data_IF_518625346794
#
_entry.id   IF_518625346794
#
_cell.length_a   1.000
_cell.length_b   1.000
_cell.length_c   1.000
_cell.angle_alpha   90.00
_cell.angle_beta   90.00
_cell.angle_gamma   90.00
#
_symmetry.space_group_name_H-M   'P 1'
#
loop_
_entity.id
_entity.type
_entity.pdbx_description
1 polymer ?
#
# COMPACT_ATOMS: atom_id res chain seq x y z
N UNK A 1 4.31 -14.46 -1.36
CA UNK A 1 3.18 -13.15 -0.44
C UNK A 1 3.99 -12.65 0.72
N UNK A 2 3.56 -11.16 1.25
CA UNK A 2 4.78 -10.60 2.09
C UNK A 2 2.94 -9.91 2.84
N UNK A 3 3.08 -10.47 3.73
CA UNK A 3 1.95 -9.46 5.00
C UNK A 3 2.80 -8.96 5.72
N UNK A 4 2.31 -7.42 5.64
CA UNK A 4 2.62 -6.61 7.06
C UNK A 4 1.77 -5.81 7.47
N UNK A 5 1.75 -5.77 9.13
CA UNK A 5 0.77 -5.29 10.24
C UNK A 5 1.11 -4.05 10.44
N UNK A 6 0.59 -3.04 9.79
CA UNK A 6 1.39 -1.68 10.46
C UNK A 6 0.38 -0.75 10.24
N UNK A 7 0.74 0.36 11.21
CA UNK A 7 -0.03 1.45 11.49
C UNK A 7 0.98 2.30 10.23
N UNK A 8 0.00 3.07 9.62
CA UNK A 8 0.25 3.47 8.33
C UNK A 8 -0.82 4.82 7.63
N UNK A 9 0.26 5.55 7.00
CA UNK A 9 -0.56 6.60 6.46
C UNK A 9 -0.66 6.52 4.93
N UNK A 10 -1.31 5.92 3.84
CA UNK A 10 -1.26 5.37 2.57
C UNK A 10 -1.72 6.65 1.54
N UNK A 11 -0.70 7.32 0.24
CA UNK A 11 -1.22 8.14 0.02
C UNK A 11 -1.07 7.73 -1.56
N UNK A 12 -2.73 7.44 -2.36
CA UNK A 12 -2.50 6.96 -3.68
C UNK A 12 -2.24 8.47 -4.84
N UNK A 13 -1.94 8.52 -5.77
CA UNK A 13 -1.51 9.85 -6.99
C UNK A 13 -1.75 8.68 -8.10
N UNK A 14 -2.90 9.63 -9.24
CA UNK A 14 -2.41 8.97 -10.61
C UNK A 14 -3.07 10.03 -11.27
N UNK A 15 -4.90 9.52 -11.89
CA UNK A 15 -5.49 10.16 -12.24
C UNK A 15 -6.47 11.23 -11.37
N UNK A 16 -6.55 9.96 -10.05
CA UNK A 16 -7.02 10.78 -8.78
C UNK A 16 -6.14 10.53 -8.12
N UNK A 17 -6.43 11.85 -6.43
CA UNK A 17 -5.32 11.53 -5.48
C UNK A 17 -6.43 11.15 -4.65
N UNK A 18 -5.91 10.11 -3.87
CA UNK A 18 -6.86 10.06 -2.05
C UNK A 18 -5.92 9.68 -1.07
N UNK A 19 -6.30 10.17 0.31
CA UNK A 19 -5.55 10.09 1.55
C UNK A 19 -6.15 8.88 2.02
N UNK A 20 -5.53 8.11 2.94
CA UNK A 20 -5.61 7.37 4.33
C UNK A 20 -5.55 7.55 5.00
N UNK A 21 -5.74 8.60 6.01
CA UNK A 21 -5.06 8.92 7.63
C UNK A 21 -4.37 7.79 7.92
N UNK A 22 -3.85 8.07 9.01
CA UNK A 22 -2.87 6.88 9.49
C UNK A 22 -4.15 5.92 10.33
N UNK A 23 -3.70 4.61 10.39
CA UNK A 23 -4.36 3.76 10.91
C UNK A 23 -3.44 2.38 10.95
N UNK A 24 -3.95 1.61 11.28
CA UNK A 24 -3.76 0.15 11.34
C UNK A 24 -4.16 -0.57 10.71
N UNK A 25 -3.49 -1.11 9.19
CA UNK A 25 -3.52 -1.43 8.44
C UNK A 25 -2.56 -2.68 7.88
N UNK A 26 -3.32 -3.79 6.76
CA UNK A 26 -2.54 -5.39 6.90
C UNK A 26 -2.26 -4.34 5.19
N UNK A 27 -0.89 -4.85 5.05
CA UNK A 27 -1.04 -4.75 3.59
C UNK A 27 -0.27 -6.18 3.15
N UNK A 28 -0.44 -5.95 1.79
CA UNK A 28 -0.33 -7.31 1.17
C UNK A 28 0.29 -7.17 0.11
N UNK A 29 1.34 -7.77 -0.05
CA UNK A 29 2.43 -7.77 -1.29
C UNK A 29 2.81 -8.85 -2.06
N UNK A 30 1.91 -9.36 -3.24
CA UNK A 30 2.06 -10.39 -4.09
C UNK A 30 3.29 -11.46 -5.24
N UNK A 31 3.62 -11.76 -5.24
CA UNK A 31 4.58 -12.49 -6.05
C UNK A 31 4.67 -12.28 -7.16
N UNK A 32 3.42 -11.51 -7.73
CA UNK A 32 3.50 -10.87 -9.05
C UNK A 32 3.69 -9.57 -9.20
N UNK A 33 3.83 -8.58 -7.89
CA UNK A 33 3.59 -7.49 -7.90
C UNK A 33 2.90 -6.84 -7.43
N UNK A 34 1.62 -7.21 -7.55
CA UNK A 34 0.44 -6.97 -7.11
C UNK A 34 0.41 -6.20 -5.53
N UNK A 35 -0.08 -5.23 -5.16
CA UNK A 35 -0.87 -4.83 -3.43
C UNK A 35 -1.52 -4.12 -3.12
N UNK A 36 -2.23 -4.82 -1.92
CA UNK A 36 -3.64 -4.54 -1.71
C UNK A 36 -3.42 -3.94 0.12
N UNK A 37 -3.98 -2.98 0.26
CA UNK A 37 -3.89 -2.41 1.38
C UNK A 37 -5.70 -2.90 2.25
N UNK A 38 -5.28 -3.29 3.31
CA UNK A 38 -6.44 -3.72 3.60
C UNK A 38 -7.00 -2.59 5.33
N UNK A 39 -8.26 -2.53 5.56
CA UNK A 39 -8.43 -2.30 6.70
C UNK A 39 -8.05 -3.22 8.00
N UNK A 40 -7.55 -3.04 9.24
CA UNK A 40 -7.91 -3.52 10.33
C UNK A 40 -8.93 -4.06 10.74
N UNK A 41 -10.02 -3.80 10.48
CA UNK A 41 -11.30 -4.02 11.01
C UNK A 41 -12.07 -3.57 9.69
N UNK A 42 -13.55 -4.35 10.10
CA UNK A 42 -14.90 -4.31 9.41
C UNK A 42 -14.61 -5.49 7.83
N UNK A 43 -14.94 -4.97 6.39
CA UNK A 43 -14.90 -5.81 5.30
C UNK A 43 -14.03 -6.76 4.94
N UNK A 44 -14.11 -7.61 3.84
CA UNK A 44 -12.74 -7.86 3.45
C UNK A 44 -12.50 -7.42 2.14
N UNK A 45 -13.09 -6.20 1.67
CA UNK A 45 -12.38 -5.21 0.70
C UNK A 45 -11.25 -4.54 0.98
N UNK A 46 -10.12 -4.25 0.16
CA UNK A 46 -9.32 -3.67 0.09
C UNK A 46 -9.71 -2.29 0.11
N UNK A 47 -8.82 -1.53 0.88
CA UNK A 47 -8.85 -0.05 0.81
C UNK A 47 -8.36 0.91 -0.52
N UNK A 48 -7.71 -0.05 -0.83
CA UNK A 48 -6.63 0.31 -1.90
C UNK A 48 -5.92 -0.68 -2.66
N UNK A 49 -5.44 -0.46 -3.88
CA UNK A 49 -4.84 -1.89 -4.52
C UNK A 49 -4.09 -1.00 -5.31
N UNK A 50 -3.03 -1.47 -5.79
CA UNK A 50 -2.32 -1.88 -7.22
C UNK A 50 -1.97 -3.15 -8.43
N UNK A 51 -2.38 -3.27 -9.45
CA UNK A 51 -2.24 -4.84 -9.91
C UNK A 51 -1.11 -4.39 -10.65
N UNK A 52 -0.35 -5.36 -10.51
CA UNK A 52 1.00 -5.82 -11.73
C UNK A 52 0.96 -5.44 -13.12
N UNK A 53 2.09 -4.48 -13.71
CA UNK A 53 3.53 -5.04 -12.98
C UNK A 53 3.64 -3.73 -12.05
N UNK A 54 4.08 -3.60 -11.19
CA UNK A 54 4.57 -2.62 -9.92
C UNK A 54 6.52 -2.54 -10.01
N UNK A 55 6.62 -1.79 -9.50
CA UNK A 55 8.34 -1.60 -8.96
C UNK A 55 7.79 -0.87 -7.24
N UNK A 56 8.55 -2.04 -6.59
CA UNK A 56 8.30 -1.38 -5.06
C UNK A 56 9.70 -1.07 -4.63
N UNK A 57 9.59 0.30 -4.01
CA UNK A 57 10.87 0.82 -3.61
C UNK A 57 10.47 0.84 -1.96
N UNK A 58 11.67 0.56 -1.25
CA UNK A 58 11.41 0.27 0.43
C UNK A 58 12.16 0.54 0.92
N UNK A 59 12.12 1.57 2.00
CA UNK A 59 12.84 2.11 2.99
C UNK A 59 12.53 2.09 4.46
N UNK A 60 13.37 2.42 5.71
CA UNK A 60 12.78 2.36 6.82
C UNK A 60 11.70 2.58 7.44
N UNK A 61 10.98 3.72 7.35
CA UNK A 61 9.94 3.96 7.50
C UNK A 61 8.89 4.26 5.97
N UNK A 62 9.14 4.27 4.49
CA UNK A 62 8.20 4.18 3.43
C UNK A 62 8.18 3.28 2.42
N UNK A 63 7.10 2.82 1.80
CA UNK A 63 7.24 1.58 0.87
C UNK A 63 6.44 2.54 -0.16
N UNK A 64 6.97 2.79 -1.60
CA UNK A 64 6.43 3.70 -2.73
C UNK A 64 5.99 1.78 -4.06
N UNK A 65 5.28 2.24 -3.90
CA UNK A 65 4.97 1.47 -4.74
C UNK A 65 4.41 2.44 -6.70
N UNK A 66 4.88 1.87 -7.58
CA UNK A 66 4.42 2.55 -9.05
C UNK A 66 4.05 1.56 -9.61
N UNK A 67 3.20 1.92 -10.44
CA UNK A 67 2.33 1.02 -11.62
C UNK A 67 3.95 0.79 -13.31
N UNK A 68 4.21 0.23 -13.39
CA UNK A 68 4.90 0.18 -14.40
C UNK A 68 4.25 0.25 -15.97
N UNK A 69 4.76 1.28 -16.38
CA UNK A 69 3.84 1.77 -17.31
C UNK A 69 2.58 2.98 -17.37
N UNK A 70 2.65 3.23 -16.17
CA UNK A 70 1.54 4.06 -15.86
C UNK A 70 1.63 5.19 -14.76
N UNK A 71 0.81 6.15 -14.52
CA UNK A 71 0.68 7.30 -13.63
C UNK A 71 0.51 6.96 -12.09
N UNK A 72 0.27 5.80 -11.75
CA UNK A 72 -0.32 5.50 -10.58
C UNK A 72 1.21 5.19 -9.28
N UNK A 73 0.57 5.54 -8.30
CA UNK A 73 1.60 5.63 -7.34
C UNK A 73 0.55 5.72 -6.12
N UNK A 74 1.39 4.51 -5.25
CA UNK A 74 1.17 4.43 -3.61
C UNK A 74 2.62 4.65 -2.71
N UNK A 75 2.02 5.88 -1.70
CA UNK A 75 3.12 6.25 -1.01
C UNK A 75 2.58 5.54 0.20
N UNK A 76 3.60 4.78 1.16
CA UNK A 76 3.11 4.13 2.50
C UNK A 76 3.61 4.65 3.11
N UNK A 77 3.91 5.36 4.07
CA UNK A 77 4.16 6.10 5.44
C UNK A 77 4.35 4.99 6.46
N UNK A 78 5.25 4.36 6.81
CA UNK A 78 5.00 3.62 8.07
C UNK A 78 5.69 4.23 9.27
N UNK A 79 4.31 4.38 9.93
CA UNK A 79 4.63 5.21 11.66
C UNK A 79 5.03 4.04 12.90
N UNK A 80 4.37 2.58 12.33
CA UNK A 80 5.04 1.62 13.28
C UNK A 80 4.69 0.51 12.81
N UNK A 81 5.58 -0.65 12.79
CA UNK A 81 5.33 -2.12 11.78
C UNK A 81 5.04 -3.03 13.21
N UNK A 82 3.65 -3.55 13.45
CA UNK A 82 3.45 -4.50 13.90
C UNK A 82 4.17 -5.59 13.99
N UNK A 83 3.69 -6.45 12.65
CA UNK A 83 4.27 -7.64 12.20
C UNK A 83 4.62 -7.58 10.90
#
# INVERSE_FOLDING_TARGET
>A
MRLVVARCEVRYSGRLSAVLPEALRLLMFKSDGSVMVHSDTGGYKPENWMTAPTVIEESDDEIVVRKLGGEDRLDIRLAEIVS
#
